data_IF_012486216012
#
_entry.id   IF_012486216012
#
_cell.length_a   1.000
_cell.length_b   1.000
_cell.length_c   1.000
_cell.angle_alpha   90.00
_cell.angle_beta   90.00
_cell.angle_gamma   90.00
#
_symmetry.space_group_name_H-M   'P 1'
#
loop_
_entity.id
_entity.type
_entity.pdbx_description
1 polymer ?
#
# COMPACT_ATOMS: atom_id res chain seq x y z
N UNK A 1 -23.10 18.43 -10.89
CA UNK A 1 -22.95 17.34 -10.76
C UNK A 1 -22.25 17.31 -9.48
N UNK A 2 -22.15 16.66 -8.74
CA UNK A 2 -21.46 16.38 -7.26
C UNK A 2 -20.35 15.33 -7.66
N UNK A 3 -19.29 16.28 -7.64
CA UNK A 3 -18.13 15.26 -7.72
C UNK A 3 -17.98 14.13 -6.23
N UNK A 4 -17.77 12.92 -7.03
CA UNK A 4 -16.99 12.22 -5.74
C UNK A 4 -16.48 12.49 -5.13
N UNK A 5 -16.08 12.68 -3.94
CA UNK A 5 -14.70 13.20 -2.96
C UNK A 5 -14.11 11.82 -2.76
N UNK A 6 -12.60 11.78 -2.65
CA UNK A 6 -12.14 10.88 -2.13
C UNK A 6 -12.33 10.22 -0.61
N UNK A 7 -13.72 9.77 -0.34
CA UNK A 7 -14.44 9.93 0.85
C UNK A 7 -13.51 9.42 2.12
N UNK A 8 -13.27 7.91 1.84
CA UNK A 8 -12.62 7.23 3.16
C UNK A 8 -11.47 8.28 3.65
N UNK A 9 -10.32 8.32 2.21
CA UNK A 9 -9.30 9.08 2.87
C UNK A 9 -9.55 10.18 3.53
N UNK A 10 -11.17 11.00 3.07
CA UNK A 10 -11.15 12.77 4.29
C UNK A 10 -11.95 11.99 5.24
N UNK A 11 -12.37 11.36 5.69
CA UNK A 11 -13.19 10.93 6.15
C UNK A 11 -12.12 10.42 7.45
N UNK A 12 -11.00 9.56 7.16
CA UNK A 12 -9.59 9.38 7.64
C UNK A 12 -8.81 10.21 8.06
N UNK A 13 -9.08 11.64 8.23
CA UNK A 13 -8.39 12.47 8.09
C UNK A 13 -7.18 12.68 7.12
N UNK A 14 -7.42 12.53 6.27
CA UNK A 14 -6.53 12.87 4.80
C UNK A 14 -7.50 13.69 3.92
N UNK A 15 -6.77 14.62 2.92
CA UNK A 15 -7.35 15.52 1.95
C UNK A 15 -8.17 14.83 1.29
N UNK A 16 -8.93 15.34 0.67
CA UNK A 16 -9.93 15.21 -0.23
C UNK A 16 -9.95 15.75 -1.20
N UNK A 17 -9.72 14.48 -2.66
CA UNK A 17 -9.37 14.91 -4.02
C UNK A 17 -10.83 15.00 -4.87
N UNK A 18 -10.64 15.21 -6.09
CA UNK A 18 -12.09 14.69 -6.98
C UNK A 18 -11.52 13.92 -7.92
N UNK A 19 -12.18 12.71 -7.40
CA UNK A 19 -12.27 11.40 -8.46
C UNK A 19 -12.92 11.69 -10.00
N UNK A 20 -11.86 11.30 -11.03
CA UNK A 20 -12.56 11.42 -12.12
C UNK A 20 -13.68 10.23 -11.90
N UNK A 21 -14.73 10.66 -12.92
CA UNK A 21 -15.49 9.59 -13.27
C UNK A 21 -15.82 9.25 -14.54
N UNK A 22 -16.78 7.83 -14.87
CA UNK A 22 -16.92 7.03 -16.47
C UNK A 22 -16.81 6.44 -16.77
N UNK A 23 -15.73 5.47 -15.70
CA UNK A 23 -15.16 4.24 -16.07
C UNK A 23 -16.12 3.23 -16.32
N UNK A 24 -16.25 2.10 -16.55
CA UNK A 24 -16.87 1.20 -16.85
C UNK A 24 -16.51 -0.22 -16.94
N UNK A 25 -17.26 -0.94 -16.48
CA UNK A 25 -17.08 -2.78 -15.83
C UNK A 25 -16.70 -3.16 -16.62
N UNK A 26 -15.14 -4.33 -16.45
CA UNK A 26 -14.81 -4.81 -17.09
C UNK A 26 -15.81 -6.25 -17.43
N UNK A 27 -15.56 -7.25 -18.80
CA UNK A 27 -16.43 -8.72 -18.32
C UNK A 27 -14.97 -9.90 -18.62
N UNK A 28 -14.23 -9.59 -17.60
CA UNK A 28 -13.45 -10.95 -17.59
C UNK A 28 -13.34 -10.46 -16.06
N UNK A 29 -12.30 -11.68 -15.47
CA UNK A 29 -12.02 -11.59 -14.20
C UNK A 29 -11.00 -13.34 -14.13
N UNK A 30 -10.06 -12.89 -14.15
CA UNK A 30 -8.67 -14.27 -14.29
C UNK A 30 -7.85 -14.10 -13.17
N UNK A 31 -8.41 -15.19 -11.78
CA UNK A 31 -7.05 -15.18 -11.54
C UNK A 31 -5.66 -15.34 -11.96
N UNK A 32 -5.57 -15.59 -12.59
CA UNK A 32 -4.45 -16.16 -13.34
C UNK A 32 -3.18 -14.89 -13.64
N UNK A 33 -4.10 -13.73 -13.60
CA UNK A 33 -3.52 -12.43 -13.91
C UNK A 33 -3.52 -11.47 -12.89
N UNK A 34 -3.53 -11.62 -11.39
CA UNK A 34 -2.82 -11.20 -10.38
C UNK A 34 -1.60 -10.95 -9.99
N UNK A 35 -0.69 -12.16 -10.11
CA UNK A 35 0.44 -12.48 -9.38
C UNK A 35 1.38 -11.68 -10.65
N UNK A 36 1.18 -11.56 -12.23
CA UNK A 36 1.64 -10.82 -12.62
C UNK A 36 1.65 -9.29 -12.79
N UNK A 37 0.43 -9.14 -12.10
CA UNK A 37 0.12 -7.38 -12.07
C UNK A 37 -0.04 -6.76 -10.48
N UNK A 38 -0.15 -7.11 -9.45
CA UNK A 38 0.05 -6.96 -7.95
C UNK A 38 1.44 -7.19 -7.34
N UNK A 39 1.70 -5.77 -6.64
CA UNK A 39 2.97 -5.90 -5.65
C UNK A 39 2.61 -6.92 -4.78
N UNK A 40 3.22 -7.59 -4.34
CA UNK A 40 3.71 -8.82 -3.42
C UNK A 40 4.48 -8.27 -2.37
N UNK A 41 4.12 -8.29 -1.08
CA UNK A 41 3.94 -7.70 0.66
C UNK A 41 6.04 -7.80 0.79
N UNK A 42 6.64 -8.72 0.09
CA UNK A 42 8.00 -9.40 0.23
C UNK A 42 8.85 -8.32 -1.10
N UNK A 43 8.14 -7.84 -2.19
CA UNK A 43 9.11 -7.20 -3.09
C UNK A 43 9.95 -6.31 -2.42
N UNK A 44 11.08 -6.20 -3.35
CA UNK A 44 12.69 -5.55 -2.84
C UNK A 44 11.72 -4.04 -4.08
N UNK A 45 12.52 -3.00 -3.53
CA UNK A 45 12.12 -1.60 -4.42
C UNK A 45 12.29 -1.91 -5.96
N UNK A 46 13.16 -2.67 -6.13
CA UNK A 46 13.44 -3.04 -8.02
C UNK A 46 12.24 -3.42 -8.80
N UNK A 47 11.40 -4.24 -7.72
CA UNK A 47 10.49 -5.50 -8.02
C UNK A 47 9.03 -4.16 -7.68
N UNK A 48 9.04 -3.20 -6.51
CA UNK A 48 8.10 -2.55 -7.14
C UNK A 48 7.98 -1.46 -8.08
N UNK A 49 8.95 -0.96 -8.23
CA UNK A 49 8.93 -0.26 -9.19
C UNK A 49 8.82 -0.29 -10.46
N UNK A 50 9.15 -1.98 -11.34
CA UNK A 50 8.53 -2.41 -11.93
C UNK A 50 7.49 -2.83 -11.98
N UNK A 51 6.51 -3.37 -11.71
CA UNK A 51 5.17 -3.58 -11.37
C UNK A 51 4.35 -2.24 -11.83
N UNK A 52 5.06 -1.36 -10.95
CA UNK A 52 4.21 0.06 -11.35
C UNK A 52 4.32 0.81 -12.40
N UNK A 53 5.61 0.51 -13.07
CA UNK A 53 6.20 1.06 -14.13
C UNK A 53 5.49 0.34 -15.33
N UNK A 54 4.87 -1.11 -15.13
CA UNK A 54 3.62 -1.30 -16.47
C UNK A 54 2.23 -1.01 -16.46
N UNK A 55 2.06 -0.16 -14.82
CA UNK A 55 0.84 0.67 -14.98
C UNK A 55 1.14 2.16 -15.43
N UNK A 56 2.54 2.74 -15.85
CA UNK A 56 2.64 3.88 -16.37
C UNK A 56 2.93 5.02 -14.48
N UNK A 57 2.76 4.41 -13.81
CA UNK A 57 3.30 5.05 -12.61
C UNK A 57 4.47 4.70 -12.27
N UNK A 58 4.81 6.38 -11.77
CA UNK A 58 6.29 6.06 -11.53
C UNK A 58 7.02 5.91 -9.81
N UNK A 59 8.41 6.10 -9.90
CA UNK A 59 8.68 5.44 -8.69
C UNK A 59 8.51 6.01 -7.46
N UNK A 60 7.91 7.31 -7.80
CA UNK A 60 7.35 8.72 -6.81
C UNK A 60 5.89 8.50 -6.54
N UNK A 61 4.89 7.86 -7.48
CA UNK A 61 3.45 7.49 -7.58
C UNK A 61 3.83 6.39 -6.62
N UNK A 62 4.35 5.51 -6.85
CA UNK A 62 4.70 4.34 -6.19
C UNK A 62 4.92 4.22 -3.83
N UNK A 63 5.90 5.12 -4.20
CA UNK A 63 6.02 5.57 -2.86
C UNK A 63 4.97 6.41 -2.29
N UNK A 64 4.19 7.38 -2.97
CA UNK A 64 3.22 8.17 -2.08
C UNK A 64 2.30 7.02 -2.39
N UNK A 65 1.38 5.88 -2.95
CA UNK A 65 0.50 4.86 -2.88
C UNK A 65 1.11 4.12 -1.98
N UNK A 66 2.13 4.16 -1.50
CA UNK A 66 1.97 3.05 -0.60
C UNK A 66 1.87 3.70 1.06
N UNK A 67 2.13 5.09 0.84
CA UNK A 67 1.44 5.78 2.03
C UNK A 67 -0.02 5.62 2.47
N UNK A 68 -0.76 5.25 1.68
CA UNK A 68 -2.11 3.65 2.20
C UNK A 68 -1.64 3.11 3.42
N UNK A 69 -0.57 2.69 3.30
CA UNK A 69 -0.58 1.52 4.89
C UNK A 69 -0.46 2.43 5.99
N UNK A 70 -0.69 3.78 5.79
CA UNK A 70 -1.12 4.76 7.11
C UNK A 70 -2.28 4.22 7.53
N UNK A 71 -3.30 3.18 7.31
CA UNK A 71 -4.66 2.63 8.27
C UNK A 71 -4.64 0.94 7.60
N UNK A 72 -5.22 0.15 8.33
CA UNK A 72 -5.56 -0.66 8.04
C UNK A 72 -5.05 -1.72 8.42
N UNK A 73 -4.98 -3.56 8.31
CA UNK A 73 -3.98 -4.15 9.03
C UNK A 73 -3.72 -5.11 7.81
N UNK A 74 -2.78 -6.01 8.50
CA UNK A 74 -1.85 -7.09 7.92
C UNK A 74 -1.95 -8.53 8.09
N UNK A 75 -2.26 -9.51 8.11
CA UNK A 75 -2.42 -11.15 8.65
C UNK A 75 -0.61 -11.39 9.01
N UNK A 76 -0.93 -11.71 10.01
CA UNK A 76 0.65 -12.07 10.48
C UNK A 76 1.60 -12.98 9.18
N UNK A 77 1.02 -13.47 8.37
CA UNK A 77 1.91 -14.82 7.71
C UNK A 77 2.22 -13.80 6.49
N UNK A 78 1.72 -12.16 6.26
CA UNK A 78 2.28 -11.54 4.73
C UNK A 78 3.82 -10.83 5.30
N UNK A 79 4.12 -11.31 7.40
CA UNK A 79 5.56 -10.66 6.97
C UNK A 79 6.36 -11.38 8.49
N UNK A 80 5.27 -13.19 8.18
CA UNK A 80 6.61 -13.76 9.25
C UNK A 80 7.92 -14.08 9.07
N UNK A 81 8.23 -14.11 8.00
CA UNK A 81 9.24 -14.29 7.30
C UNK A 81 10.66 -13.39 7.69
N UNK A 82 10.35 -11.94 7.73
CA UNK A 82 10.54 -11.21 8.74
C UNK A 82 11.16 -10.84 9.98
N UNK A 83 9.99 -12.03 10.97
CA UNK A 83 10.32 -12.66 12.10
C UNK A 83 11.21 -13.48 12.62
N UNK A 84 11.00 -14.98 11.54
CA UNK A 84 11.59 -15.57 12.04
C UNK A 84 12.23 -16.17 11.12
N UNK A 85 12.35 -15.72 10.14
CA UNK A 85 13.14 -16.59 8.92
C UNK A 85 14.10 -15.67 7.86
N UNK A 86 14.12 -14.65 8.52
CA UNK A 86 14.67 -13.38 7.25
C UNK A 86 15.64 -13.87 6.03
N UNK A 87 16.98 -14.25 6.63
CA UNK A 87 18.09 -14.95 5.69
C UNK A 87 18.32 -16.29 6.25
N UNK A 88 19.59 -16.20 6.00
CA UNK A 88 20.68 -17.85 6.36
C UNK A 88 21.40 -17.03 7.26
N UNK A 89 21.65 -15.86 7.51
CA UNK A 89 23.04 -15.17 8.25
C UNK A 89 21.65 -14.70 9.66
N UNK A 90 20.30 -14.31 9.67
CA UNK A 90 19.33 -13.29 10.47
C UNK A 90 18.04 -13.71 10.64
N UNK A 91 17.66 -14.23 11.67
CA UNK A 91 16.37 -15.04 12.15
C UNK A 91 15.02 -14.18 11.63
N UNK A 92 15.65 -12.86 12.36
CA UNK A 92 14.63 -11.75 12.22
C UNK A 92 15.59 -10.40 10.83
N UNK A 93 14.65 -9.65 10.59
CA UNK A 93 15.22 -8.60 9.78
C UNK A 93 16.04 -7.40 10.71
N UNK A 94 17.03 -7.24 9.85
CA UNK A 94 17.87 -6.32 10.87
C UNK A 94 17.47 -5.02 10.64
N UNK A 95 16.89 -4.56 9.93
CA UNK A 95 16.05 -3.60 9.37
C UNK A 95 15.19 -3.00 10.35
N UNK A 96 14.26 -3.83 11.22
CA UNK A 96 13.44 -3.92 11.78
C UNK A 96 13.64 -3.32 13.10
N UNK A 97 12.99 -2.44 13.77
CA UNK A 97 13.07 -2.22 15.44
C UNK A 97 13.21 -3.06 16.08
N UNK A 98 14.08 -3.85 17.17
CA UNK A 98 14.33 -4.49 17.50
C UNK A 98 12.94 -4.38 18.63
N UNK A 99 12.45 -3.62 19.26
CA UNK A 99 11.60 -3.40 20.36
C UNK A 99 10.02 -3.65 19.56
N UNK A 100 9.91 -3.22 18.42
CA UNK A 100 8.60 -3.63 17.44
C UNK A 100 8.87 -4.96 17.01
N UNK A 101 10.30 -5.49 16.52
CA UNK A 101 9.86 -6.83 16.48
C UNK A 101 9.62 -7.83 17.24
N UNK A 102 9.81 -7.52 18.77
CA UNK A 102 9.70 -8.42 20.20
C UNK A 102 7.81 -8.17 20.13
N UNK A 103 7.74 -6.83 20.07
CA UNK A 103 5.96 -6.96 20.05
C UNK A 103 5.47 -7.54 18.84
N UNK A 104 5.63 -7.67 17.60
CA UNK A 104 5.23 -8.18 16.52
C UNK A 104 5.71 -9.90 17.06
N UNK A 105 6.58 -10.51 17.32
CA UNK A 105 6.39 -11.74 17.82
C UNK A 105 5.85 -12.51 19.05
N UNK A 106 4.82 -11.02 19.47
CA UNK A 106 3.92 -11.56 20.93
C UNK A 106 2.57 -11.52 20.58
N UNK A 107 2.55 -10.83 19.45
CA UNK A 107 1.27 -10.47 18.76
C UNK A 107 1.04 -11.71 17.53
N UNK A 108 2.23 -12.29 16.61
CA UNK A 108 1.81 -13.25 15.75
C UNK A 108 2.95 -13.89 16.01
N UNK A 109 3.20 -15.26 17.05
CA UNK A 109 4.04 -16.50 17.02
C UNK A 109 3.53 -17.12 16.06
N UNK A 110 5.11 -17.89 15.91
CA UNK A 110 5.06 -19.00 14.71
C UNK A 110 3.97 -19.69 14.27
N UNK A 111 2.95 -20.46 15.47
CA UNK A 111 1.56 -20.99 14.61
C UNK A 111 0.56 -19.96 15.41
N UNK A 112 0.68 -18.78 14.93
CA UNK A 112 -0.68 -18.07 15.20
C UNK A 112 -1.87 -18.73 14.85
N UNK A 113 -3.07 -18.23 14.77
CA UNK A 113 -4.05 -17.96 13.79
C UNK A 113 -4.22 -17.50 12.42
N UNK A 114 -4.04 -18.01 11.26
CA UNK A 114 -4.06 -16.98 10.07
C UNK A 114 -4.72 -16.22 9.56
N UNK A 115 -6.17 -16.08 10.65
CA UNK A 115 -6.96 -15.01 10.84
C UNK A 115 -6.27 -13.69 11.40
N UNK A 116 -5.25 -13.70 12.29
CA UNK A 116 -5.06 -12.68 13.18
C UNK A 116 -3.69 -11.41 12.07
N UNK A 117 -4.15 -10.39 12.24
CA UNK A 117 -3.99 -9.43 12.17
C UNK A 117 -3.19 -8.61 12.93
N UNK A 118 -2.58 -7.28 12.49
CA UNK A 118 -1.92 -5.98 13.46
C UNK A 118 -1.86 -5.27 11.95
N UNK A 119 -1.78 -3.70 12.86
CA UNK A 119 -1.82 -2.67 12.20
C UNK A 119 -1.09 -2.65 11.52
N UNK A 120 -0.70 -1.62 10.43
CA UNK A 120 -0.07 -1.77 8.80
C UNK A 120 0.66 -0.24 10.08
N UNK A 121 0.43 0.70 10.71
CA UNK A 121 0.37 1.99 11.03
C UNK A 121 1.00 1.42 12.84
N UNK A 122 1.56 1.21 13.61
CA UNK A 122 1.10 0.79 15.20
C UNK A 122 1.29 2.03 15.89
N UNK A 123 1.34 3.23 14.87
CA UNK A 123 0.68 4.42 16.35
C UNK A 123 -0.30 5.34 15.92
N UNK A 124 -0.53 5.70 14.88
CA UNK A 124 -1.62 6.09 13.90
C UNK A 124 -3.09 5.72 13.17
N UNK A 125 -3.56 3.93 13.73
CA UNK A 125 -3.72 2.75 13.21
C UNK A 125 -5.19 3.25 12.02
N UNK A 126 -5.99 4.09 12.44
CA UNK A 126 -7.17 4.86 12.30
C UNK A 126 -6.82 6.48 11.84
N UNK A 127 -6.11 7.04 11.56
CA UNK A 127 -6.14 7.80 10.95
C UNK A 127 -5.10 8.22 9.69
N UNK A 128 -5.63 8.46 8.51
CA UNK A 128 -5.04 9.17 7.70
C UNK A 128 -3.82 10.60 7.32
N UNK A 129 -2.64 10.00 7.37
CA UNK A 129 -1.32 10.64 8.05
C UNK A 129 -0.12 10.03 7.39
N UNK A 130 0.76 11.05 7.65
CA UNK A 130 2.34 10.51 7.47
C UNK A 130 3.26 9.82 8.24
N UNK A 131 2.23 9.24 9.31
CA UNK A 131 3.20 8.46 10.58
C UNK A 131 3.68 7.26 10.24
N UNK A 132 3.17 6.81 8.98
CA UNK A 132 3.40 5.65 8.04
C UNK A 132 4.58 6.19 7.84
N UNK A 133 5.19 6.92 7.16
CA UNK A 133 6.53 7.57 6.70
C UNK A 133 7.36 7.54 8.12
N UNK A 134 7.37 8.11 9.07
CA UNK A 134 7.79 8.73 9.89
C UNK A 134 7.97 7.01 11.04
N UNK A 135 7.33 6.16 10.76
CA UNK A 135 7.62 4.67 11.08
C UNK A 135 8.41 4.13 10.23
N UNK A 136 8.97 4.00 9.22
CA UNK A 136 9.91 3.69 8.26
C UNK A 136 11.00 4.29 8.53
N UNK A 137 11.41 5.65 8.84
CA UNK A 137 12.70 6.55 9.44
C UNK A 137 13.38 5.76 10.51
N UNK A 138 12.16 4.86 11.70
CA UNK A 138 12.92 3.96 12.63
C UNK A 138 12.53 2.74 12.81
N UNK A 139 12.43 1.77 11.75
CA UNK A 139 12.32 0.67 11.42
C UNK A 139 11.05 -0.14 12.05
N UNK A 140 9.78 0.89 11.61
CA UNK A 140 8.70 0.31 11.94
C UNK A 140 7.74 0.22 10.96
N UNK A 141 8.39 -0.12 9.25
CA UNK A 141 7.66 -0.42 8.24
C UNK A 141 7.08 -2.04 8.82
N UNK A 142 5.80 -2.44 8.34
CA UNK A 142 5.31 -3.79 8.69
C UNK A 142 6.23 -4.59 8.02
N UNK A 143 5.59 -4.62 6.42
CA UNK A 143 5.84 -5.09 5.40
C UNK A 143 7.19 -5.17 4.67
N UNK A 144 8.08 -5.68 4.28
CA UNK A 144 9.68 -6.15 3.63
C UNK A 144 9.08 -4.94 2.33
N UNK A 145 8.39 -4.60 1.96
CA UNK A 145 7.70 -3.69 0.60
C UNK A 145 7.64 -2.27 1.43
N UNK A 146 7.30 -2.05 2.56
CA UNK A 146 6.99 -0.82 3.48
C UNK A 146 8.40 -0.66 3.70
N UNK A 147 9.67 -1.49 4.11
CA UNK A 147 10.83 -0.57 4.56
C UNK A 147 12.07 -0.88 3.60
N UNK A 148 11.66 -1.38 2.61
CA UNK A 148 13.00 -1.16 1.81
C UNK A 148 12.34 0.55 0.91
N UNK A 149 11.38 1.20 1.22
CA UNK A 149 11.12 2.76 0.92
C UNK A 149 12.29 3.24 1.49
N UNK A 150 12.69 3.24 3.01
CA UNK A 150 13.39 4.03 3.49
C UNK A 150 14.82 3.12 3.44
N UNK A 151 15.40 2.07 3.48
CA UNK A 151 16.27 0.94 3.62
C UNK A 151 17.12 1.55 2.38
N UNK A 152 16.66 1.76 1.36
CA UNK A 152 17.17 1.75 -0.65
C UNK A 152 17.25 3.31 -0.31
N UNK A 153 18.55 3.60 -0.76
CA UNK A 153 18.97 5.22 -0.78
C UNK A 153 17.94 5.84 -2.12
N UNK A 154 17.78 5.03 -3.63
CA UNK A 154 17.18 5.58 -4.47
C UNK A 154 15.63 6.27 -3.83
N UNK A 155 14.83 5.81 -2.95
CA UNK A 155 13.77 6.15 -2.41
C UNK A 155 13.39 6.79 -1.11
N UNK A 156 15.02 6.88 -0.61
CA UNK A 156 14.85 7.29 1.04
C UNK A 156 14.57 8.91 0.89
N UNK A 157 15.09 9.93 -0.39
CA UNK A 157 14.62 10.92 -0.24
C UNK A 157 13.41 11.28 -0.15
N UNK A 158 12.45 11.02 -0.77
CA UNK A 158 11.26 10.94 -1.16
C UNK A 158 10.46 10.50 0.29
N UNK A 159 10.58 9.27 1.37
CA UNK A 159 9.92 9.34 2.22
C UNK A 159 10.68 9.99 3.20
N UNK A 160 11.62 10.53 3.46
CA UNK A 160 12.00 11.54 3.96
C UNK A 160 11.24 12.87 4.07
N UNK A 161 11.10 13.13 2.29
CA UNK A 161 10.16 14.25 2.83
C UNK A 161 8.74 14.44 3.16
N UNK A 162 8.43 12.83 2.58
CA UNK A 162 6.77 12.69 3.21
C UNK A 162 6.57 13.03 4.51
N UNK A 163 7.49 11.95 5.37
CA UNK A 163 7.93 11.95 6.89
C UNK A 163 7.65 13.47 7.80
N UNK A 164 8.35 14.91 6.97
CA UNK A 164 8.54 15.83 7.65
C UNK A 164 7.94 16.80 6.98
N UNK A 165 6.98 16.34 6.00
CA UNK A 165 6.26 16.95 5.23
C UNK A 165 4.51 16.92 5.33
N UNK A 166 3.52 16.70 6.07
CA UNK A 166 2.30 16.31 5.85
C UNK A 166 1.70 16.76 4.81
N UNK A 167 1.75 17.78 4.53
CA UNK A 167 0.98 18.83 3.76
C UNK A 167 1.26 18.15 1.92
N UNK A 168 2.22 18.41 2.00
CA UNK A 168 3.14 17.80 1.06
C UNK A 168 2.78 15.93 0.72
N UNK A 169 2.73 15.07 1.45
CA UNK A 169 2.39 13.69 1.55
C UNK A 169 0.62 13.81 0.91
N UNK A 170 -0.12 14.85 1.24
CA UNK A 170 -1.47 14.03 1.18
C UNK A 170 -1.69 15.00 0.18
N UNK A 171 -1.46 16.14 -0.29
CA UNK A 171 -1.34 16.37 -2.09
C UNK A 171 -0.81 15.34 -2.88
N UNK A 172 0.41 15.32 -2.57
CA UNK A 172 0.55 14.39 -3.62
C UNK A 172 -0.17 12.74 -4.03
N UNK A 173 -0.48 12.38 -2.45
CA UNK A 173 -1.70 11.26 -2.59
C UNK A 173 -2.75 11.54 -3.18
N UNK A 174 -3.22 12.61 -3.40
CA UNK A 174 -4.69 12.99 -4.23
C UNK A 174 -4.24 12.87 -5.83
N UNK A 175 -2.79 13.52 -5.96
CA UNK A 175 -2.37 13.03 -7.36
C UNK A 175 -2.24 12.20 -7.90
N UNK A 176 -1.58 10.80 -7.24
CA UNK A 176 -1.22 9.84 -7.29
C UNK A 176 -2.19 9.13 -7.51
N UNK A 177 -3.27 9.16 -6.68
CA UNK A 177 -4.63 8.46 -6.80
C UNK A 177 -5.54 8.85 -7.87
N UNK A 178 -5.33 9.78 -8.64
CA UNK A 178 -6.09 10.36 -10.15
C UNK A 178 -5.12 9.44 -11.15
N UNK A 179 -3.96 9.33 -10.88
CA UNK A 179 -2.89 8.74 -12.07
C UNK A 179 -3.84 7.19 -11.63
N UNK A 180 -3.67 6.54 -10.60
CA UNK A 180 -4.00 5.39 -10.78
C UNK A 180 -5.30 4.83 -10.80
N UNK A 181 -6.24 5.97 -10.94
CA UNK A 181 -8.09 6.16 -10.96
C UNK A 181 -7.57 5.91 -12.71
N UNK A 182 -6.69 6.14 -13.50
CA UNK A 182 -6.65 6.06 -15.25
C UNK A 182 -6.02 5.00 -15.70
N UNK A 183 -5.18 4.12 -14.84
CA UNK A 183 -4.84 2.89 -15.39
C UNK A 183 -5.58 1.77 -15.86
N UNK A 184 -6.00 1.20 -17.04
CA UNK A 184 -6.66 0.53 -17.52
C UNK A 184 -8.19 0.64 -17.63
N UNK A 185 -8.60 1.87 -17.50
CA UNK A 185 -9.86 2.16 -17.14
C UNK A 185 -10.66 1.89 -19.17
N UNK A 186 -11.86 1.30 -19.06
CA UNK A 186 -12.80 1.31 -19.99
C UNK A 186 -13.79 2.47 -19.90
N UNK A 187 -14.31 2.81 -20.84
CA UNK A 187 -14.71 4.08 -21.18
C UNK A 187 -15.60 3.74 -22.52
N UNK A 188 -16.80 4.36 -22.96
CA UNK A 188 -17.39 4.73 -24.19
C UNK A 188 -18.24 3.33 -24.37
N UNK A 189 -18.45 2.73 -25.28
CA UNK A 189 -18.67 1.52 -25.61
C UNK A 189 -17.86 0.08 -25.31
N UNK A 190 -17.03 0.16 -24.20
CA UNK A 190 -15.89 -0.57 -23.89
C UNK A 190 -16.41 -1.17 -22.17
N UNK A 191 -16.87 -2.71 -22.42
CA UNK A 191 -17.70 -3.01 -20.76
C UNK A 191 -18.80 -2.61 -20.94
N UNK A 192 -20.05 -2.71 -19.48
CA UNK A 192 -20.38 -2.79 -19.44
C UNK A 192 -20.63 -1.21 -17.73
N UNK A 193 -22.01 -1.24 -17.80
CA UNK A 193 -22.49 -0.83 -16.26
C UNK A 193 -22.95 -1.78 -15.67
N UNK A 194 -22.63 -2.71 -14.76
CA UNK A 194 -23.08 -3.58 -14.02
C UNK A 194 -24.60 -3.12 -13.09
N UNK A 195 -25.27 -3.96 -12.86
CA UNK A 195 -26.39 -4.08 -12.40
C UNK A 195 -25.90 -4.51 -10.82
N UNK A 196 -24.99 -5.12 -10.61
CA UNK A 196 -25.04 -6.22 -9.91
C UNK A 196 -23.34 -6.24 -10.01
N UNK A 197 -22.08 -5.72 -8.78
CA UNK A 197 -21.12 -6.12 -9.10
C UNK A 197 -20.52 -7.30 -8.92
N UNK A 198 -21.09 -7.93 -8.35
CA UNK A 198 -20.82 -9.88 -8.32
C UNK A 198 -20.66 -10.42 -8.99
N UNK A 199 -21.73 -10.21 -9.96
CA UNK A 199 -21.38 -10.78 -11.65
C UNK A 199 -21.72 -10.43 -13.10
N UNK A 200 -21.50 -10.83 -13.65
CA UNK A 200 -21.72 -10.03 -15.67
C UNK A 200 -23.19 -9.58 -15.47
N UNK A 201 -23.58 -8.72 -16.25
CA UNK A 201 -24.89 -8.64 -16.98
C UNK A 201 -24.85 -9.72 -17.99
N UNK A 202 -26.02 -10.84 -18.20
CA UNK A 202 -26.91 -10.91 -18.94
C UNK A 202 -27.57 -10.51 -20.20
#
# INVERSE_FOLDING_TARGET
MEAWKGLCVAVAGGLSFKVELGRRDGVISKASEVAANLPDPSFNLSQLIAVFAKKNLTQDDMITLSGAHTIGHSHCSRFANRLYNFSLSSKVDPSMNPNYAQQLMQACPQNVDPRIAVDLDPVTPEIFDNVYYQNLLVGKGLLTSDEVLFTNPASRRTVKNFANNPSHFNREFGNAMIKLGRVGVKTGNQGQIRKDCTAFNS
#
